data_IF_476779956258
#
_entry.id   IF_476779956258
#
_cell.length_a   1.000
_cell.length_b   1.000
_cell.length_c   1.000
_cell.angle_alpha   90.00
_cell.angle_beta   90.00
_cell.angle_gamma   90.00
#
_symmetry.space_group_name_H-M   'P 1'
#
loop_
_entity.id
_entity.type
_entity.pdbx_description
1 polymer ?
#
# COMPACT_ATOMS: atom_id res chain seq x y z
N UNK A 1 -44.39 -35.02 34.31
CA UNK A 1 -42.97 -35.05 33.63
C UNK A 1 -43.09 -33.71 32.52
N UNK A 2 -42.61 -32.93 32.80
CA UNK A 2 -42.65 -31.23 32.39
C UNK A 2 -40.98 -30.99 31.27
N UNK A 3 -40.90 -30.89 30.33
CA UNK A 3 -39.75 -30.42 29.55
C UNK A 3 -38.91 -29.02 29.65
N UNK A 4 -38.22 -29.06 30.50
CA UNK A 4 -37.24 -27.88 30.31
C UNK A 4 -36.94 -27.05 28.95
N UNK A 5 -37.73 -25.86 28.63
CA UNK A 5 -37.26 -25.58 27.47
C UNK A 5 -35.72 -24.87 27.91
N UNK A 6 -34.85 -24.97 27.08
CA UNK A 6 -33.62 -24.25 27.02
C UNK A 6 -33.43 -23.01 26.65
N UNK A 7 -32.56 -22.13 27.60
CA UNK A 7 -32.13 -20.92 27.87
C UNK A 7 -31.43 -20.51 26.37
N UNK A 8 -31.76 -19.87 25.51
CA UNK A 8 -30.97 -19.50 24.02
C UNK A 8 -29.88 -18.24 24.68
N UNK A 9 -28.96 -17.76 25.08
CA UNK A 9 -28.21 -17.14 24.88
C UNK A 9 -28.36 -15.82 23.12
N UNK A 10 -29.29 -14.77 23.62
CA UNK A 10 -29.48 -14.15 22.23
C UNK A 10 -28.19 -13.82 21.68
N UNK A 11 -28.32 -13.99 20.30
CA UNK A 11 -27.80 -14.32 18.96
C UNK A 11 -27.13 -12.72 18.72
N UNK A 12 -26.02 -12.29 18.74
CA UNK A 12 -26.05 -11.39 17.39
C UNK A 12 -25.89 -9.38 18.47
N UNK A 13 -24.59 -9.24 18.95
CA UNK A 13 -25.07 -7.41 18.79
C UNK A 13 -25.36 -6.87 17.69
N UNK A 14 -26.66 -6.52 17.19
CA UNK A 14 -26.71 -5.41 15.87
C UNK A 14 -25.75 -4.21 15.86
N UNK A 15 -24.41 -4.81 15.50
CA UNK A 15 -23.58 -3.33 15.49
C UNK A 15 -23.95 -2.71 14.14
N UNK A 16 -25.23 -2.31 14.45
CA UNK A 16 -25.78 -1.30 14.01
C UNK A 16 -25.23 0.14 13.95
N UNK A 17 -24.26 0.47 13.61
CA UNK A 17 -23.35 1.80 13.47
C UNK A 17 -24.29 2.40 12.74
N UNK A 18 -24.84 3.60 13.22
CA UNK A 18 -25.56 4.62 12.52
C UNK A 18 -24.61 5.34 11.79
N UNK A 19 -24.37 5.05 10.62
CA UNK A 19 -23.08 5.87 9.18
C UNK A 19 -23.97 6.66 8.70
N UNK A 20 -24.31 7.64 9.01
CA UNK A 20 -24.93 8.35 8.19
C UNK A 20 -24.99 8.39 6.95
N UNK A 21 -25.62 8.56 5.51
CA UNK A 21 -25.16 8.25 4.13
C UNK A 21 -23.99 8.42 3.76
N UNK A 22 -23.72 9.51 3.83
CA UNK A 22 -22.44 10.66 3.81
C UNK A 22 -21.25 9.95 4.11
N UNK A 23 -21.36 9.48 5.60
CA UNK A 23 -20.58 8.91 6.22
C UNK A 23 -19.85 7.66 5.90
N UNK A 24 -20.73 6.84 5.13
CA UNK A 24 -20.58 5.57 4.28
C UNK A 24 -19.89 5.89 2.98
N UNK A 25 -20.56 6.83 1.96
CA UNK A 25 -20.07 6.93 1.07
C UNK A 25 -18.51 7.43 1.21
N UNK A 26 -17.91 8.43 1.77
CA UNK A 26 -16.65 8.74 2.66
C UNK A 26 -15.55 7.96 3.19
N UNK A 27 -16.43 7.19 3.68
CA UNK A 27 -15.32 5.57 4.44
C UNK A 27 -15.39 4.58 2.75
N UNK A 28 -16.03 4.71 1.72
CA UNK A 28 -16.16 3.84 1.01
C UNK A 28 -15.16 4.44 -0.02
N UNK A 29 -14.86 5.45 -0.16
CA UNK A 29 -13.94 6.29 -0.74
C UNK A 29 -12.49 6.60 -0.35
N UNK A 30 -12.56 6.62 1.14
CA UNK A 30 -11.36 6.41 1.43
C UNK A 30 -10.72 5.31 0.84
N UNK A 31 -11.70 4.00 1.33
CA UNK A 31 -11.23 3.12 1.65
C UNK A 31 -10.73 2.17 0.12
N UNK A 32 -11.27 3.14 -0.89
CA UNK A 32 -10.69 2.70 -2.34
C UNK A 32 -9.44 3.34 -2.77
N UNK A 33 -9.35 4.53 -1.91
CA UNK A 33 -8.22 5.44 -2.36
C UNK A 33 -6.98 4.55 -1.68
N UNK A 34 -7.15 3.77 -0.63
CA UNK A 34 -6.05 3.07 0.03
C UNK A 34 -5.83 1.87 -0.43
N UNK A 35 -6.94 0.73 -0.91
CA UNK A 35 -6.83 -0.35 -1.46
C UNK A 35 -6.10 -0.10 -2.82
N UNK A 36 -6.72 0.76 -3.72
CA UNK A 36 -5.55 1.47 -5.36
C UNK A 36 -4.38 1.54 -4.74
N UNK A 37 -4.10 2.72 -3.78
CA UNK A 37 -2.30 3.07 -3.32
C UNK A 37 -1.73 1.43 -2.79
N UNK A 38 -2.49 0.71 -2.04
CA UNK A 38 -1.69 -0.41 -1.37
C UNK A 38 -1.50 -1.50 -3.18
N UNK A 39 -2.39 -1.06 -3.70
CA UNK A 39 -2.05 -1.86 -5.04
C UNK A 39 -0.68 -1.76 -6.12
N UNK A 40 -0.84 -0.30 -6.11
CA UNK A 40 0.01 0.54 -6.93
C UNK A 40 1.36 0.18 -6.05
N UNK A 41 2.03 0.25 -4.86
CA UNK A 41 2.81 -0.33 -3.61
C UNK A 41 3.33 -1.34 -4.44
N UNK A 42 2.31 -2.90 -3.83
CA UNK A 42 2.37 -3.95 -4.78
C UNK A 42 2.90 -4.03 -5.75
N UNK A 43 2.36 -3.82 -6.94
CA UNK A 43 2.96 -3.79 -8.04
C UNK A 43 4.52 -3.05 -8.15
N UNK A 44 4.70 -2.13 -7.79
CA UNK A 44 6.13 -1.39 -7.70
C UNK A 44 6.70 -2.63 -7.50
N UNK A 45 6.32 -2.75 -6.31
CA UNK A 45 7.80 -3.77 -5.28
C UNK A 45 7.71 -5.05 -6.53
N UNK A 46 6.78 -5.61 -7.02
CA UNK A 46 6.71 -6.50 -7.73
C UNK A 46 8.13 -6.37 -9.67
N UNK A 47 7.63 -4.91 -9.71
CA UNK A 47 8.07 -4.26 -11.24
C UNK A 47 9.98 -4.35 -10.52
N UNK A 48 10.31 -3.65 -9.43
CA UNK A 48 11.60 -3.58 -8.71
C UNK A 48 12.05 -5.04 -8.91
N UNK A 49 11.47 -6.06 -8.07
CA UNK A 49 12.03 -7.18 -8.07
C UNK A 49 12.53 -7.43 -9.09
N UNK A 50 11.55 -7.62 -10.72
CA UNK A 50 11.50 -8.39 -11.11
C UNK A 50 13.08 -7.93 -11.99
N UNK A 51 13.13 -6.51 -12.10
CA UNK A 51 13.93 -5.73 -12.98
C UNK A 51 15.48 -6.06 -12.09
N UNK A 52 15.23 -6.00 -10.84
CA UNK A 52 16.39 -6.66 -9.88
C UNK A 52 17.23 -8.00 -10.67
N UNK A 53 16.25 -9.24 -10.24
CA UNK A 53 16.55 -10.67 -11.08
C UNK A 53 16.81 -10.59 -11.87
N UNK A 54 17.12 -9.32 -13.27
CA UNK A 54 17.10 -9.22 -14.76
C UNK A 54 18.47 -9.07 -14.81
N UNK A 55 18.63 -7.73 -13.58
CA UNK A 55 20.05 -7.57 -13.51
C UNK A 55 21.18 -8.33 -12.90
N UNK A 56 21.08 -9.43 -12.16
CA UNK A 56 21.69 -10.14 -11.53
C UNK A 56 21.83 -10.99 -12.34
N UNK A 57 21.09 -11.43 -13.01
CA UNK A 57 21.62 -12.60 -14.44
C UNK A 57 22.12 -11.75 -15.45
N UNK A 58 22.12 -10.52 -15.64
CA UNK A 58 22.75 -9.62 -16.58
C UNK A 58 24.77 -10.07 -15.84
N UNK A 59 24.12 -10.08 -14.58
CA UNK A 59 25.92 -9.92 -14.16
C UNK A 59 26.15 -11.31 -13.97
N UNK A 60 25.42 -12.49 -13.80
CA UNK A 60 26.29 -13.61 -13.69
C UNK A 60 26.60 -13.86 -15.33
N UNK A 61 25.85 -13.74 -15.96
CA UNK A 61 26.42 -14.09 -17.79
C UNK A 61 27.49 -13.07 -18.20
N UNK A 62 27.71 -11.50 -17.57
CA UNK A 62 28.72 -10.80 -18.17
C UNK A 62 29.49 -11.48 -17.19
N UNK A 63 29.82 -12.00 -15.73
CA UNK A 63 31.15 -12.40 -14.51
C UNK A 63 31.65 -13.87 -16.16
N UNK A 64 30.54 -14.61 -16.23
CA UNK A 64 31.26 -15.67 -17.16
C UNK A 64 31.94 -15.43 -18.44
N UNK A 65 32.14 -14.05 -19.15
CA UNK A 65 32.30 -13.87 -19.85
C UNK A 65 33.91 -13.28 -19.81
N UNK A 66 34.51 -12.88 -18.00
CA UNK A 66 35.51 -12.23 -17.89
C UNK A 66 36.20 -12.75 -18.09
N UNK A 67 37.94 -12.25 -18.71
CA UNK A 67 38.95 -12.89 -19.50
C UNK A 67 40.14 -13.40 -17.58
N UNK A 68 39.61 -12.15 -16.80
CA UNK A 68 40.80 -12.14 -15.73
C UNK A 68 39.77 -11.18 -14.25
N UNK A 69 40.72 -11.58 -13.56
CA UNK A 69 40.18 -10.77 -12.21
C UNK A 69 39.90 -9.55 -12.29
N UNK A 70 40.38 -8.79 -12.67
CA UNK A 70 40.14 -7.22 -13.06
C UNK A 70 39.24 -7.04 -13.79
N UNK A 71 38.87 -7.40 -15.19
CA UNK A 71 37.37 -7.66 -15.72
C UNK A 71 36.82 -7.54 -14.74
N UNK A 72 36.47 -9.23 -13.96
CA UNK A 72 35.37 -9.19 -12.77
C UNK A 72 35.74 -7.78 -11.88
N UNK A 73 36.45 -7.52 -11.05
CA UNK A 73 36.22 -6.60 -10.29
C UNK A 73 35.61 -5.16 -10.73
N UNK A 74 36.02 -4.91 -11.95
CA UNK A 74 35.33 -3.39 -12.50
C UNK A 74 33.91 -3.90 -12.50
N UNK A 75 33.59 -5.16 -13.67
CA UNK A 75 32.40 -5.08 -13.57
C UNK A 75 31.69 -5.36 -12.11
N UNK A 76 31.93 -5.62 -11.11
CA UNK A 76 31.38 -5.68 -9.82
C UNK A 76 30.96 -4.39 -9.02
N UNK A 77 32.42 -3.83 -9.88
CA UNK A 77 32.36 -2.10 -8.77
C UNK A 77 30.96 -1.43 -9.98
N UNK A 78 30.69 -1.53 -11.05
CA UNK A 78 29.76 -0.85 -11.46
C UNK A 78 28.71 -1.42 -11.15
N UNK A 79 27.79 -2.76 -11.18
CA UNK A 79 27.19 -3.23 -10.45
C UNK A 79 26.87 -2.69 -8.88
N UNK A 80 27.82 -2.86 -8.13
CA UNK A 80 27.32 -1.97 -6.57
C UNK A 80 26.51 -0.29 -7.20
N UNK A 81 27.51 0.29 -7.64
CA UNK A 81 27.03 1.76 -7.85
C UNK A 81 25.96 1.35 -8.23
N UNK A 82 25.78 0.84 -9.52
CA UNK A 82 24.01 0.88 -10.29
C UNK A 82 23.34 0.51 -9.11
N UNK A 83 23.41 -0.59 -8.43
CA UNK A 83 22.50 -1.29 -7.35
C UNK A 83 22.29 -0.82 -6.50
N UNK A 84 23.13 0.74 -5.67
CA UNK A 84 22.93 1.39 -5.05
C UNK A 84 21.63 2.66 -5.65
N UNK A 85 21.98 2.64 -6.68
CA UNK A 85 21.22 4.30 -7.59
C UNK A 85 19.60 3.94 -7.31
N UNK A 86 19.78 2.12 -7.69
CA UNK A 86 18.52 1.69 -7.96
C UNK A 86 17.30 1.82 -6.37
N UNK A 87 18.56 1.35 -5.72
CA UNK A 87 17.60 0.93 -4.54
C UNK A 87 17.11 2.58 -3.84
N UNK A 88 17.88 3.43 -3.99
CA UNK A 88 17.88 4.71 -3.79
C UNK A 88 16.42 5.62 -4.23
N UNK A 89 16.58 5.47 -5.64
CA UNK A 89 15.26 5.65 -6.55
C UNK A 89 14.26 4.92 -6.51
N UNK A 90 14.24 3.90 -6.17
CA UNK A 90 12.86 3.14 -5.79
C UNK A 90 12.47 3.71 -3.81
N UNK A 91 12.98 3.37 -3.18
CA UNK A 91 12.78 4.37 -1.68
C UNK A 91 11.96 5.27 -2.54
N UNK A 92 12.45 6.58 -2.88
CA UNK A 92 11.93 7.57 -3.06
C UNK A 92 10.46 7.43 -4.30
N UNK A 93 10.43 6.46 -4.84
CA UNK A 93 9.07 5.68 -5.53
C UNK A 93 8.19 5.30 -4.88
N UNK A 94 8.79 4.22 -3.77
CA UNK A 94 7.49 4.24 -2.60
C UNK A 94 7.36 5.13 -1.32
N UNK A 95 8.27 6.09 -1.10
CA UNK A 95 7.88 6.76 -0.34
C UNK A 95 7.14 7.99 -1.10
N UNK A 96 7.00 8.48 -1.87
CA UNK A 96 6.13 8.77 -3.02
C UNK A 96 5.04 8.35 -2.77
N UNK A 97 4.37 6.77 -3.02
CA UNK A 97 2.71 6.40 -3.08
C UNK A 97 2.92 6.78 -1.69
N UNK A 98 3.33 6.10 -0.65
CA UNK A 98 2.87 6.04 0.61
C UNK A 98 2.45 7.34 1.30
N UNK A 99 3.33 8.31 0.66
CA UNK A 99 2.83 9.83 0.89
C UNK A 99 1.56 10.41 0.28
N UNK A 100 1.83 10.16 -0.38
CA UNK A 100 0.40 10.21 -1.64
C UNK A 100 -0.94 9.58 -1.28
N UNK A 101 -0.90 8.26 -0.87
CA UNK A 101 -1.79 7.70 -0.57
C UNK A 101 -2.54 8.18 1.27
N UNK A 102 -1.33 8.84 2.18
CA UNK A 102 -1.07 9.30 2.94
C UNK A 102 -2.56 10.31 3.16
N UNK A 103 -2.05 11.33 2.67
CA UNK A 103 -2.70 12.59 1.86
C UNK A 103 -3.83 12.68 1.48
N UNK A 104 -4.52 11.89 0.49
CA UNK A 104 -5.70 11.39 -0.29
C UNK A 104 -6.64 10.74 0.60
N UNK A 105 -6.24 10.03 1.55
CA UNK A 105 -6.66 9.52 3.15
C UNK A 105 -6.94 10.64 3.67
N UNK A 106 -5.90 11.99 4.30
CA UNK A 106 -6.56 12.52 5.51
C UNK A 106 -7.30 13.49 4.80
N UNK A 107 -7.57 14.05 3.32
CA UNK A 107 -8.33 14.88 2.69
C UNK A 107 -9.64 14.11 2.75
N UNK A 108 -9.86 13.44 2.58
CA UNK A 108 -11.11 12.65 2.35
C UNK A 108 -11.94 12.52 4.07
N UNK A 109 -11.27 12.20 4.86
CA UNK A 109 -11.88 12.35 6.16
C UNK A 109 -12.13 13.45 6.31
N UNK A 110 -11.31 14.55 6.08
CA UNK A 110 -11.42 16.30 6.50
C UNK A 110 -12.74 16.61 5.99
N UNK A 111 -12.87 16.23 4.49
CA UNK A 111 -13.95 16.08 3.65
C UNK A 111 -15.43 15.98 4.52
N UNK A 112 -15.08 14.69 4.55
CA UNK A 112 -16.34 14.02 5.54
C UNK A 112 -16.77 14.35 6.65
N UNK A 113 -15.61 15.28 7.80
CA UNK A 113 -16.25 16.03 8.73
C UNK A 113 -16.61 17.06 8.41
N UNK A 114 -16.37 18.09 7.55
CA UNK A 114 -16.97 19.43 6.42
C UNK A 114 -18.47 18.85 6.47
N UNK A 115 -18.71 18.03 5.89
CA UNK A 115 -20.04 17.38 4.94
C UNK A 115 -20.67 17.26 5.94
N UNK A 116 -20.31 17.04 7.84
CA UNK A 116 -21.06 16.13 8.69
C UNK A 116 -21.63 17.24 9.66
N UNK A 117 -20.72 18.60 9.54
CA UNK A 117 -21.24 19.84 10.08
C UNK A 117 -23.08 20.09 9.73
N UNK A 118 -23.73 20.09 11.22
CA UNK A 118 -25.18 20.52 11.23
C UNK A 118 -25.41 22.04 10.53
N UNK A 119 -25.80 22.51 9.59
CA UNK A 119 -26.43 23.55 9.15
C UNK A 119 -27.37 24.01 10.21
N UNK A 120 -26.38 25.10 11.62
CA UNK A 120 -27.02 25.88 11.89
C UNK A 120 -27.17 27.30 11.48
N UNK A 121 -28.10 27.30 10.36
CA UNK A 121 -29.32 28.62 9.67
C UNK A 121 -30.16 28.23 9.22
N UNK A 122 -30.82 28.19 10.16
CA UNK A 122 -32.26 28.28 10.56
C UNK A 122 -32.98 28.65 11.87
N UNK A 123 -32.57 29.96 12.38
CA UNK A 123 -34.10 30.67 12.76
C UNK A 123 -33.24 32.38 12.98
#
# INVERSE_FOLDING_TARGET
MRVQKGKQPAAGMPFEFPMSSGAAETLAESGRAYFNACLEWQKELADFTNERLHKDLDLQRSAAQCKNAGELAKLHQEWVETTLKDYVRETEKLTTLFRDAAFNGAKSVEAAAEASKPDVTSK
#
